data_IF_858623168662
#
_entry.id   IF_858623168662
#
_cell.length_a   1.000
_cell.length_b   1.000
_cell.length_c   1.000
_cell.angle_alpha   90.00
_cell.angle_beta   90.00
_cell.angle_gamma   90.00
#
_symmetry.space_group_name_H-M   'P 1'
#
loop_
_entity.id
_entity.type
_entity.pdbx_description
1 polymer ?
#
# COMPACT_ATOMS: atom_id res chain seq x y z
N UNK A 1 9.71 -15.42 -16.03
CA UNK A 1 8.52 -14.73 -15.39
C UNK A 1 8.92 -13.03 -16.47
N UNK A 2 7.60 -12.65 -16.98
CA UNK A 2 7.45 -11.67 -17.28
C UNK A 2 6.63 -10.34 -16.91
N UNK A 3 7.68 -9.62 -15.96
CA UNK A 3 6.83 -8.52 -15.47
C UNK A 3 6.18 -7.30 -16.74
N UNK A 4 5.19 -7.02 -16.81
CA UNK A 4 4.64 -5.92 -17.70
C UNK A 4 3.87 -4.73 -16.70
N UNK A 5 4.80 -3.60 -16.99
CA UNK A 5 4.49 -2.59 -16.35
C UNK A 5 3.13 -1.96 -17.40
N UNK A 6 2.20 -1.46 -16.82
CA UNK A 6 0.74 -0.88 -17.22
C UNK A 6 0.51 0.56 -16.72
N UNK A 7 0.99 0.98 -17.65
CA UNK A 7 0.91 2.65 -17.85
C UNK A 7 -0.12 3.51 -18.09
N UNK A 8 -1.37 3.72 -17.08
CA UNK A 8 -2.72 3.86 -17.05
C UNK A 8 -2.30 5.27 -16.50
N UNK A 9 -3.28 6.42 -17.30
CA UNK A 9 -3.44 7.56 -17.47
C UNK A 9 -4.12 7.90 -15.75
N UNK A 10 -4.21 8.37 -14.70
CA UNK A 10 -5.16 8.87 -13.63
C UNK A 10 -6.62 9.32 -14.15
N UNK A 11 -6.75 9.21 -14.87
CA UNK A 11 -8.18 9.62 -15.69
C UNK A 11 -8.65 8.60 -16.03
N UNK A 12 -8.42 7.24 -16.63
CA UNK A 12 -9.02 5.98 -16.80
C UNK A 12 -9.35 5.67 -15.55
N UNK A 13 -10.76 5.12 -16.08
CA UNK A 13 -11.86 4.15 -15.17
C UNK A 13 -11.61 3.09 -14.51
N UNK A 14 -11.52 3.11 -13.45
CA UNK A 14 -11.13 1.56 -12.64
C UNK A 14 -11.33 0.30 -13.74
N UNK A 15 -12.47 0.21 -14.08
CA UNK A 15 -13.22 -0.56 -14.76
C UNK A 15 -12.67 -0.96 -16.33
N UNK A 16 -12.25 0.20 -16.98
CA UNK A 16 -10.96 0.13 -18.11
C UNK A 16 -9.59 -0.34 -17.73
N UNK A 17 -9.51 -0.06 -16.41
CA UNK A 17 -8.06 -0.56 -16.29
C UNK A 17 -8.28 -2.43 -15.85
N UNK A 18 -8.76 -2.54 -15.44
CA UNK A 18 -9.16 -4.19 -15.19
C UNK A 18 -9.44 -4.97 -16.31
N UNK A 19 -10.14 -4.28 -17.25
CA UNK A 19 -10.19 -4.99 -18.42
C UNK A 19 -9.09 -5.18 -19.63
N UNK A 20 -8.32 -4.04 -19.32
CA UNK A 20 -6.79 -4.05 -20.39
C UNK A 20 -6.15 -5.03 -19.51
N UNK A 21 -6.28 -5.13 -18.18
CA UNK A 21 -5.50 -5.79 -17.50
C UNK A 21 -5.59 -8.04 -17.54
N UNK A 22 -6.91 -7.59 -17.57
CA UNK A 22 -7.73 -9.20 -17.68
C UNK A 22 -7.30 -9.62 -19.07
N UNK A 23 -7.36 -9.07 -20.31
CA UNK A 23 -7.05 -9.19 -21.13
C UNK A 23 -5.39 -9.52 -21.56
N UNK A 24 -4.76 -8.73 -20.89
CA UNK A 24 -2.96 -8.85 -20.98
C UNK A 24 -2.96 -10.70 -20.01
N UNK A 25 -3.69 -10.75 -19.02
CA UNK A 25 -3.43 -11.46 -18.47
C UNK A 25 -3.88 -13.48 -19.19
N UNK A 26 -4.91 -12.77 -20.14
CA UNK A 26 -5.88 -13.70 -20.78
C UNK A 26 -4.89 -14.15 -22.13
N UNK A 27 -4.08 -13.20 -22.67
CA UNK A 27 -3.42 -13.46 -23.92
C UNK A 27 -2.27 -14.05 -23.39
N UNK A 28 -1.39 -14.04 -22.20
CA UNK A 28 -0.31 -14.75 -21.57
C UNK A 28 -0.64 -16.01 -21.09
N UNK A 29 -2.00 -16.73 -20.97
CA UNK A 29 -2.71 -17.41 -19.72
C UNK A 29 -1.55 -19.12 -20.05
N UNK A 30 -0.94 -19.04 -20.98
CA UNK A 30 0.29 -20.28 -21.07
C UNK A 30 1.33 -20.34 -19.96
N UNK A 31 2.06 -19.06 -20.01
CA UNK A 31 3.59 -18.39 -19.71
C UNK A 31 2.89 -18.30 -17.87
N UNK A 32 1.47 -18.35 -17.54
CA UNK A 32 1.48 -17.97 -16.36
C UNK A 32 1.30 -18.93 -15.25
N UNK A 33 1.33 -20.39 -15.54
CA UNK A 33 1.06 -21.85 -14.90
C UNK A 33 1.66 -21.44 -13.01
N UNK A 34 2.60 -20.83 -13.08
CA UNK A 34 3.34 -20.22 -11.44
C UNK A 34 2.46 -19.07 -10.76
N UNK A 35 0.92 -18.43 -11.29
CA UNK A 35 0.58 -17.77 -11.04
C UNK A 35 0.95 -15.93 -11.16
N UNK A 36 0.35 -15.63 -10.30
CA UNK A 36 0.16 -13.58 -10.24
C UNK A 36 0.60 -13.08 -9.00
N UNK A 37 1.84 -12.35 -9.47
CA UNK A 37 2.02 -11.73 -8.23
C UNK A 37 1.24 -10.09 -9.01
N UNK A 38 0.07 -9.15 -8.97
CA UNK A 38 -0.32 -8.52 -8.88
C UNK A 38 0.44 -7.12 -7.98
N UNK A 39 1.10 -6.58 -8.18
CA UNK A 39 1.97 -4.95 -7.57
C UNK A 39 1.42 -3.87 -7.76
N UNK A 40 1.00 -3.69 -7.46
CA UNK A 40 -0.06 -1.73 -7.16
C UNK A 40 0.40 -0.41 -6.15
N UNK A 41 0.55 0.32 -6.55
CA UNK A 41 0.68 1.91 -6.02
C UNK A 41 -0.55 2.49 -4.86
N UNK A 42 -1.50 1.98 -5.86
CA UNK A 42 -3.07 2.59 -5.30
C UNK A 42 -3.63 1.16 -4.78
N UNK A 43 -4.30 1.74 -3.46
CA UNK A 43 -4.74 0.57 -2.87
C UNK A 43 -6.78 -0.04 -3.10
N UNK A 44 -7.16 1.16 -4.17
CA UNK A 44 -7.92 0.52 -4.94
C UNK A 44 -8.27 -0.23 -5.60
N UNK A 45 -7.13 -0.60 -5.92
CA UNK A 45 -6.77 -1.51 -7.51
C UNK A 45 -6.70 -3.38 -6.49
N UNK A 46 -6.57 -3.39 -5.24
CA UNK A 46 -6.38 -3.94 -4.44
C UNK A 46 -7.56 -5.41 -4.64
N UNK A 47 -8.85 -5.38 -5.12
CA UNK A 47 -9.38 -6.21 -5.76
C UNK A 47 -9.32 -6.95 -7.02
N UNK A 48 -8.60 -6.76 -8.14
CA UNK A 48 -8.00 -7.06 -9.19
C UNK A 48 -7.41 -8.37 -8.56
N UNK A 49 -6.87 -8.50 -8.10
CA UNK A 49 -6.47 -9.90 -7.52
C UNK A 49 -7.46 -10.75 -7.55
N UNK A 50 -8.04 -10.82 -6.66
CA UNK A 50 -9.35 -11.63 -6.48
C UNK A 50 -10.43 -11.88 -7.92
N UNK A 51 -10.91 -10.47 -8.65
CA UNK A 51 -11.12 -10.51 -9.63
C UNK A 51 -10.71 -11.72 -10.85
N UNK A 52 -9.57 -11.26 -11.23
CA UNK A 52 -8.22 -12.20 -11.89
C UNK A 52 -8.78 -13.67 -11.42
N UNK A 53 -8.50 -13.84 -10.28
CA UNK A 53 -8.81 -15.28 -9.59
C UNK A 53 -9.74 -15.84 -10.46
N UNK A 54 -11.20 -15.48 -9.88
CA UNK A 54 -12.48 -15.55 -9.82
C UNK A 54 -12.67 -15.83 -11.54
N UNK A 55 -12.15 -14.89 -12.25
CA UNK A 55 -12.51 -15.27 -14.22
C UNK A 55 -11.29 -15.82 -14.75
N UNK A 56 -10.29 -15.82 -14.32
CA UNK A 56 -9.04 -16.65 -15.42
C UNK A 56 -8.93 -18.35 -14.55
N UNK A 57 -9.66 -18.54 -13.10
CA UNK A 57 -8.89 -19.62 -12.59
C UNK A 57 -7.01 -19.68 -11.96
N UNK A 58 -6.41 -18.74 -12.41
CA UNK A 58 -5.15 -18.13 -12.13
C UNK A 58 -4.68 -17.96 -10.63
N UNK A 59 -4.11 -18.57 -10.49
CA UNK A 59 -3.87 -17.77 -8.75
C UNK A 59 -3.16 -16.92 -9.02
N UNK A 60 -3.92 -15.74 -8.27
CA UNK A 60 -3.74 -13.96 -8.09
C UNK A 60 -3.35 -14.30 -6.47
N UNK A 61 -2.16 -13.35 -6.12
CA UNK A 61 -1.74 -12.64 -5.01
C UNK A 61 -1.67 -10.74 -4.73
N UNK A 62 -2.52 -10.07 -4.45
CA UNK A 62 -2.31 -8.82 -4.81
C UNK A 62 -1.58 -8.11 -3.38
N UNK A 63 -0.29 -7.19 -3.76
CA UNK A 63 -0.06 -6.17 -2.90
C UNK A 63 -0.10 -4.99 -3.24
N UNK A 64 -0.44 -4.06 -2.44
CA UNK A 64 -0.69 -2.86 -2.77
C UNK A 64 0.19 -1.87 -1.83
N UNK A 65 0.10 -0.68 -2.17
CA UNK A 65 1.28 0.31 -1.72
C UNK A 65 2.52 -0.12 -2.00
N UNK A 66 2.94 -0.19 -3.31
CA UNK A 66 4.08 -0.70 -4.05
C UNK A 66 4.93 0.18 -3.65
N UNK A 67 6.28 -0.23 -3.07
CA UNK A 67 7.47 0.61 -3.66
C UNK A 67 8.54 0.24 -4.45
N UNK A 68 9.43 0.95 -5.39
CA UNK A 68 10.57 0.51 -5.94
C UNK A 68 11.29 -0.96 -5.28
N UNK A 69 11.42 -0.71 -4.31
CA UNK A 69 12.23 -1.90 -3.12
C UNK A 69 11.38 -2.64 -3.06
N UNK A 70 10.37 -2.87 -3.36
CA UNK A 70 9.31 -4.05 -3.17
C UNK A 70 9.07 -4.61 -4.32
N UNK A 71 9.01 -3.95 -5.49
CA UNK A 71 9.23 -4.86 -6.75
C UNK A 71 10.12 -5.42 -7.20
N UNK A 72 11.68 -5.03 -6.58
CA UNK A 72 12.52 -5.40 -6.83
C UNK A 72 13.18 -6.57 -6.07
N UNK A 73 12.63 -6.63 -4.94
CA UNK A 73 12.69 -7.68 -4.21
C UNK A 73 11.85 -9.13 -4.77
N UNK A 74 10.55 -8.78 -5.20
CA UNK A 74 9.54 -9.83 -5.61
C UNK A 74 10.22 -10.37 -7.09
N UNK A 75 10.91 -9.64 -7.65
CA UNK A 75 11.19 -9.95 -8.99
C UNK A 75 12.77 -10.66 -8.69
N UNK A 76 13.32 -10.69 -7.44
CA UNK A 76 14.75 -11.43 -7.17
C UNK A 76 13.89 -12.56 -6.86
N UNK A 77 13.13 -12.71 -5.53
CA UNK A 77 12.19 -14.32 -5.51
C UNK A 77 12.13 -14.95 -6.25
N UNK A 78 11.15 -13.94 -7.67
CA UNK A 78 10.74 -15.24 -8.78
C UNK A 78 11.46 -15.96 -9.27
N UNK A 79 12.93 -14.80 -9.36
CA UNK A 79 14.04 -15.25 -10.11
C UNK A 79 14.80 -16.37 -9.79
N UNK A 80 15.07 -16.26 -8.49
CA UNK A 80 15.57 -17.65 -7.56
C UNK A 80 14.66 -18.69 -7.65
N UNK A 81 13.24 -19.23 -7.90
CA UNK A 81 12.45 -19.74 -7.97
C UNK A 81 11.18 -19.93 -6.86
N UNK A 82 11.43 -19.11 -6.32
CA UNK A 82 10.33 -18.85 -4.95
C UNK A 82 9.02 -19.35 -5.69
N UNK A 83 8.06 -19.22 -5.03
CA UNK A 83 6.65 -19.84 -4.88
C UNK A 83 6.08 -18.16 -4.81
N UNK A 84 5.02 -18.39 -5.91
CA UNK A 84 4.22 -17.54 -5.77
C UNK A 84 3.64 -17.03 -3.85
N UNK A 85 3.38 -17.78 -3.26
CA UNK A 85 2.97 -17.77 -1.75
C UNK A 85 3.99 -17.35 -0.77
N UNK A 86 5.20 -17.92 -1.11
CA UNK A 86 6.87 -17.34 -0.33
C UNK A 86 6.72 -15.84 -0.98
N UNK A 87 6.81 -15.90 -1.91
CA UNK A 87 6.84 -14.01 -1.88
C UNK A 87 5.65 -12.87 -1.96
N UNK A 88 4.86 -13.19 -1.29
CA UNK A 88 3.75 -12.78 -0.72
C UNK A 88 3.72 -12.51 0.47
N UNK A 89 3.96 -14.03 1.03
CA UNK A 89 4.09 -14.12 2.36
C UNK A 89 5.61 -12.96 3.18
N UNK A 90 6.91 -12.96 2.53
CA UNK A 90 7.98 -12.38 2.77
C UNK A 90 7.87 -10.86 2.80
N UNK A 91 7.36 -10.75 1.49
CA UNK A 91 6.95 -9.16 1.07
C UNK A 91 5.97 -8.24 2.41
N UNK A 92 4.55 -9.21 2.78
CA UNK A 92 4.16 -8.89 3.59
C UNK A 92 4.99 -9.04 5.10
N UNK A 93 5.37 -9.81 5.46
CA UNK A 93 6.32 -9.56 6.93
C UNK A 93 7.64 -8.62 7.08
N UNK A 94 7.70 -8.37 5.50
CA UNK A 94 9.02 -7.51 5.58
C UNK A 94 8.34 -5.77 5.88
N UNK A 95 6.94 -5.18 4.93
CA UNK A 95 6.32 -4.40 5.35
C UNK A 95 6.36 -4.33 6.31
N UNK A 96 5.51 -5.18 7.19
CA UNK A 96 4.97 -4.97 8.72
C UNK A 96 6.43 -4.83 9.52
N UNK A 97 7.34 -5.28 9.77
CA UNK A 97 8.60 -5.44 10.53
C UNK A 97 9.17 -3.92 10.03
N UNK A 98 9.13 -3.37 8.86
CA UNK A 98 10.06 -1.89 8.81
C UNK A 98 8.99 -1.08 9.47
N UNK A 99 7.55 -1.18 9.23
CA UNK A 99 6.64 0.31 10.22
C UNK A 99 6.74 -0.40 11.18
N UNK A 100 6.80 -1.30 11.97
CA UNK A 100 7.03 -2.08 13.64
C UNK A 100 8.00 -0.91 14.05
N UNK A 101 9.03 -1.21 13.19
CA UNK A 101 11.14 -0.74 13.77
C UNK A 101 10.91 0.69 13.73
N UNK A 102 10.18 1.10 12.31
CA UNK A 102 10.44 2.84 12.68
C UNK A 102 9.50 3.26 13.88
N UNK A 103 8.16 2.90 13.80
CA UNK A 103 7.36 2.97 14.98
C UNK A 103 7.98 3.49 15.89
N UNK A 104 8.64 2.20 16.57
CA UNK A 104 9.39 1.59 17.90
C UNK A 104 10.58 3.10 18.29
N UNK A 105 11.28 3.09 17.14
CA UNK A 105 12.77 3.96 17.27
C UNK A 105 12.26 5.23 17.23
N UNK A 106 11.10 5.67 16.99
CA UNK A 106 10.13 7.05 17.32
C UNK A 106 9.91 7.32 18.59
N UNK A 107 9.06 6.48 19.26
CA UNK A 107 8.55 6.12 20.84
C UNK A 107 9.89 6.33 21.68
N UNK A 108 10.93 6.36 21.60
CA UNK A 108 12.41 6.42 22.26
C UNK A 108 12.49 7.68 22.78
N UNK A 109 12.13 9.05 22.19
CA UNK A 109 13.26 9.94 21.77
C UNK A 109 12.75 10.65 23.02
N UNK A 110 11.29 11.34 23.23
CA UNK A 110 10.76 12.17 23.78
C UNK A 110 9.59 12.02 25.00
N UNK A 111 9.79 11.97 26.22
CA UNK A 111 9.13 11.94 27.48
C UNK A 111 7.95 13.50 27.47
N UNK A 112 7.32 13.80 27.22
CA UNK A 112 6.18 14.73 28.07
C UNK A 112 5.44 15.69 26.90
N UNK A 113 5.43 15.53 25.84
CA UNK A 113 4.53 16.13 24.35
C UNK A 113 3.81 15.32 23.66
N UNK A 114 2.05 14.96 23.66
CA UNK A 114 1.52 14.40 22.79
C UNK A 114 2.05 14.46 21.38
N UNK A 115 1.73 13.21 20.97
CA UNK A 115 2.61 13.23 19.71
C UNK A 115 0.95 13.30 18.29
N UNK A 116 1.46 13.57 17.19
CA UNK A 116 0.30 13.37 16.30
C UNK A 116 0.83 12.56 15.50
N UNK A 117 0.18 11.42 14.80
CA UNK A 117 0.81 10.80 13.86
C UNK A 117 -0.32 11.54 12.63
N UNK A 118 0.04 12.03 11.52
CA UNK A 118 -1.44 12.17 10.36
C UNK A 118 -1.14 11.29 9.81
N UNK A 119 -2.02 10.96 9.10
CA UNK A 119 -2.15 9.71 8.24
C UNK A 119 -2.94 10.43 6.70
N UNK A 120 -3.02 10.24 5.93
CA UNK A 120 -3.35 11.40 4.77
C UNK A 120 -2.99 10.81 3.51
N UNK A 121 -3.77 11.18 2.42
CA UNK A 121 -4.13 10.43 1.25
C UNK A 121 -4.70 11.68 0.43
N UNK A 122 -4.61 11.49 -0.98
CA UNK A 122 -5.43 12.65 -1.83
C UNK A 122 -6.89 12.65 -1.79
N UNK A 123 -7.36 12.10 -1.18
CA UNK A 123 -8.99 11.60 -0.80
C UNK A 123 -9.43 11.74 1.00
N UNK A 124 -8.44 11.37 1.35
CA UNK A 124 -8.58 10.65 2.94
C UNK A 124 -9.28 9.67 2.74
N UNK A 125 -10.27 9.20 2.35
CA UNK A 125 -11.06 7.93 2.50
C UNK A 125 -10.44 6.47 1.89
N UNK A 126 -9.45 6.81 1.05
CA UNK A 126 -9.23 5.43 0.39
C UNK A 126 -7.78 5.02 1.32
N UNK A 127 -6.82 5.00 0.89
CA UNK A 127 -5.48 4.34 1.94
C UNK A 127 -5.29 5.08 3.18
N UNK A 128 -5.66 6.75 3.00
CA UNK A 128 -5.75 7.13 4.60
C UNK A 128 -6.39 6.14 5.40
N UNK A 129 -7.66 6.14 5.25
CA UNK A 129 -8.64 5.25 6.03
C UNK A 129 -8.34 3.63 6.56
N UNK A 130 -7.66 3.38 5.46
CA UNK A 130 -7.24 1.85 5.82
C UNK A 130 -6.06 1.32 6.80
N UNK A 131 -4.92 2.49 6.74
CA UNK A 131 -4.11 2.76 7.74
C UNK A 131 -4.27 3.34 8.78
N UNK A 132 -5.28 4.36 9.00
CA UNK A 132 -5.99 4.63 9.84
C UNK A 132 -6.64 3.65 11.22
N UNK A 133 -7.02 2.49 10.23
CA UNK A 133 -7.78 1.43 11.04
C UNK A 133 -7.21 0.57 11.52
N UNK A 134 -5.79 0.04 10.58
CA UNK A 134 -4.90 -0.78 10.78
C UNK A 134 -3.69 -0.08 11.58
N UNK A 135 -3.46 0.98 12.17
CA UNK A 135 -2.50 1.55 13.03
C UNK A 135 -3.42 1.85 14.54
N UNK A 136 -4.73 2.47 14.23
CA UNK A 136 -5.51 2.47 15.37
C UNK A 136 -5.48 1.35 16.86
N UNK A 137 -5.32 -0.13 16.86
CA UNK A 137 -5.06 -0.84 17.28
C UNK A 137 -4.05 -1.30 18.01
N UNK A 138 -3.14 -0.68 17.72
CA UNK A 138 -1.60 -0.72 17.80
C UNK A 138 -0.68 0.33 18.78
N UNK A 139 -1.71 1.59 18.65
CA UNK A 139 -1.26 3.01 19.35
C UNK A 139 -2.03 2.45 20.60
N UNK A 140 -1.17 3.27 21.68
CA UNK A 140 -1.53 4.03 23.13
C UNK A 140 -1.89 5.31 22.67
N UNK A 141 -3.26 5.47 22.75
CA UNK A 141 -4.01 7.22 22.65
C UNK A 141 -3.67 7.77 23.46
N UNK A 142 -3.17 7.25 24.52
CA UNK A 142 -2.69 8.22 25.68
C UNK A 142 -2.03 9.11 25.46
N UNK A 143 -0.83 8.47 24.29
CA UNK A 143 0.64 8.94 23.99
C UNK A 143 0.42 9.30 22.81
N UNK A 144 -0.06 8.68 21.57
CA UNK A 144 -0.36 9.17 20.34
C UNK A 144 -1.73 9.68 19.93
N UNK A 145 -1.76 10.59 19.31
CA UNK A 145 -3.08 11.18 18.52
C UNK A 145 -2.65 10.63 17.10
N UNK A 146 -3.74 9.74 16.51
CA UNK A 146 -4.07 9.69 15.18
C UNK A 146 -4.92 10.32 14.50
N UNK A 147 -4.16 11.15 13.28
CA UNK A 147 -5.33 11.95 12.77
C UNK A 147 -5.44 11.81 11.34
N UNK A 148 -6.27 11.33 10.79
CA UNK A 148 -6.72 11.22 9.62
C UNK A 148 -7.16 12.74 8.79
N UNK A 149 -6.56 12.78 7.70
CA UNK A 149 -6.75 13.95 6.84
C UNK A 149 -6.61 14.03 5.27
N UNK A 150 -7.53 14.74 4.49
CA UNK A 150 -7.61 14.85 2.83
C UNK A 150 -6.08 16.03 2.64
N UNK A 151 -5.37 15.53 1.61
CA UNK A 151 -4.54 16.30 0.59
C UNK A 151 -5.07 16.72 -0.41
N UNK A 152 -6.23 17.74 -0.36
CA UNK A 152 -6.59 18.18 -1.85
C UNK A 152 -6.53 19.16 -2.18
N UNK A 153 -5.49 20.62 -1.42
CA UNK A 153 -5.33 21.61 -1.55
C UNK A 153 -3.95 22.21 -0.62
N UNK A 154 -2.87 21.83 -1.27
CA UNK A 154 -1.36 22.27 -0.96
C UNK A 154 -1.67 23.64 0.19
N UNK A 155 -2.16 24.83 0.21
CA UNK A 155 -2.53 25.70 1.10
C UNK A 155 -3.28 25.71 2.43
N UNK A 156 -4.38 25.20 2.04
CA UNK A 156 -5.36 24.27 2.85
C UNK A 156 -5.01 22.77 4.06
N UNK A 157 -3.95 22.74 3.64
CA UNK A 157 -3.09 21.17 4.22
C UNK A 157 -2.22 22.00 5.44
N UNK A 158 -1.11 22.50 4.34
CA UNK A 158 -0.50 23.62 5.32
C UNK A 158 -1.04 24.34 6.79
N UNK A 159 -2.28 24.99 6.15
CA UNK A 159 -2.58 25.75 7.19
C UNK A 159 -3.25 24.58 8.32
N UNK A 160 -3.64 23.62 8.07
CA UNK A 160 -3.98 22.18 9.01
C UNK A 160 -2.58 21.75 9.47
N UNK A 161 -1.80 21.43 9.35
CA UNK A 161 -0.58 21.41 9.37
C UNK A 161 -0.19 22.38 10.77
N UNK A 162 -0.17 23.37 10.44
CA UNK A 162 0.55 24.74 11.46
C UNK A 162 -0.51 24.55 12.33
N UNK A 163 -1.80 24.98 12.28
CA UNK A 163 -2.42 24.47 13.45
C UNK A 163 -2.28 23.49 14.68
N UNK A 164 -2.07 22.49 13.66
CA UNK A 164 -1.77 20.75 14.73
C UNK A 164 -0.38 21.08 15.08
N UNK A 165 0.60 21.92 14.80
CA UNK A 165 1.87 22.41 15.23
C UNK A 165 2.02 22.63 16.51
N UNK A 166 0.45 23.53 16.97
CA UNK A 166 0.34 24.58 18.23
C UNK A 166 -0.15 23.29 19.52
N UNK A 167 -0.32 22.36 19.22
CA UNK A 167 -1.09 21.63 19.97
C UNK A 167 -0.24 20.20 20.43
N UNK A 168 0.10 19.61 18.95
CA UNK A 168 1.04 18.29 18.84
C UNK A 168 2.16 18.63 18.67
N UNK A 169 3.73 17.37 18.79
CA UNK A 169 4.83 16.96 18.18
C UNK A 169 4.34 16.41 16.87
N UNK A 170 4.28 17.24 16.11
CA UNK A 170 4.20 16.49 14.56
C UNK A 170 5.97 16.19 13.89
N UNK A 171 6.15 14.66 13.96
CA UNK A 171 6.93 14.55 13.30
C UNK A 171 6.55 14.27 11.22
#
# INVERSE_FOLDING_TARGET
SIGTAMNMPLTMEVQTMYEQLRNQVITQKESLNNGILLLTDMGSLNSFGNMLFEETGIRTKAITMTSTMIVLEAIRMASVGRSLEDIYQNIQLSFESVVREQFRSSLQKRQNVKKAVIVTCFTGEGVAAKLYQRILPVIDETKVELIQMQFIERETFKKHIDNLMEEYEIK
#
